data_IF_710290440145
#
_entry.id   IF_710290440145
#
_cell.length_a   1.000
_cell.length_b   1.000
_cell.length_c   1.000
_cell.angle_alpha   90.00
_cell.angle_beta   90.00
_cell.angle_gamma   90.00
#
_symmetry.space_group_name_H-M   'P 1'
#
loop_
_entity.id
_entity.type
_entity.pdbx_description
1 polymer ?
#
# COMPACT_ATOMS: atom_id res chain seq x y z
N UNK A 1 40.45 -26.48 4.82
CA UNK A 1 40.67 -27.91 4.02
C UNK A 1 39.78 -28.85 4.52
N UNK A 2 38.56 -28.99 3.34
CA UNK A 2 37.72 -30.05 3.40
C UNK A 2 38.59 -31.38 3.04
N UNK A 3 38.16 -32.36 4.25
CA UNK A 3 39.07 -33.79 4.61
C UNK A 3 37.95 -34.71 3.53
N UNK A 4 36.76 -34.46 3.44
CA UNK A 4 35.58 -35.08 2.84
C UNK A 4 34.52 -34.83 2.91
N UNK A 5 32.99 -35.31 2.93
CA UNK A 5 32.06 -35.44 2.93
C UNK A 5 31.30 -35.69 3.12
N UNK A 6 29.86 -36.43 4.26
CA UNK A 6 28.88 -37.12 4.61
C UNK A 6 27.69 -36.76 3.80
N UNK A 7 27.04 -37.83 3.24
CA UNK A 7 25.65 -37.63 2.45
C UNK A 7 24.78 -37.52 3.99
N UNK A 8 24.01 -36.62 4.10
CA UNK A 8 22.54 -36.89 4.84
C UNK A 8 21.64 -36.35 3.89
N UNK A 9 20.81 -37.88 3.70
CA UNK A 9 19.90 -37.73 2.54
C UNK A 9 20.49 -37.85 0.97
N UNK A 10 19.96 -36.91 1.15
CA UNK A 10 20.33 -35.77 -0.21
C UNK A 10 21.22 -34.81 -0.19
N UNK A 11 21.31 -34.55 0.46
CA UNK A 11 22.67 -33.19 0.58
C UNK A 11 23.82 -33.56 1.30
N UNK A 12 25.04 -33.38 0.65
CA UNK A 12 26.44 -33.15 0.95
C UNK A 12 26.66 -32.60 2.13
N UNK A 13 27.07 -32.86 3.28
CA UNK A 13 27.89 -32.26 4.17
C UNK A 13 29.23 -32.13 3.98
N UNK A 14 30.14 -30.88 3.81
CA UNK A 14 30.92 -31.44 3.41
C UNK A 14 32.20 -31.21 4.91
N UNK A 15 33.38 -31.80 5.31
CA UNK A 15 33.84 -31.69 6.39
C UNK A 15 34.99 -30.98 5.94
N UNK A 16 34.89 -30.25 6.83
CA UNK A 16 36.10 -28.67 7.19
C UNK A 16 37.11 -28.57 8.24
N UNK A 17 38.20 -29.38 7.65
CA UNK A 17 39.33 -29.19 9.14
C UNK A 17 39.85 -28.23 9.22
N UNK A 18 39.50 -27.17 10.43
CA UNK A 18 39.83 -25.91 10.35
C UNK A 18 41.08 -26.14 11.79
N UNK A 19 41.85 -25.07 11.83
CA UNK A 19 43.04 -24.70 12.90
C UNK A 19 42.00 -24.27 14.07
N UNK A 20 42.09 -24.33 15.14
CA UNK A 20 41.34 -24.03 16.10
C UNK A 20 41.89 -22.21 16.75
N UNK A 21 43.29 -21.91 15.88
CA UNK A 21 43.29 -20.40 15.85
C UNK A 21 42.79 -19.42 14.46
N UNK A 22 42.37 -20.57 13.76
CA UNK A 22 41.94 -20.09 12.26
C UNK A 22 40.79 -18.79 12.13
N UNK A 23 39.97 -19.01 13.29
CA UNK A 23 38.71 -17.57 13.47
C UNK A 23 39.02 -16.63 14.04
N UNK A 24 40.18 -16.64 14.60
CA UNK A 24 41.06 -15.41 15.07
C UNK A 24 41.90 -14.67 14.66
N UNK A 25 41.88 -14.65 13.26
CA UNK A 25 43.08 -14.43 12.30
C UNK A 25 42.75 -12.94 12.15
N UNK A 26 43.36 -12.25 12.69
CA UNK A 26 43.47 -10.58 12.85
C UNK A 26 44.96 -9.89 11.84
N UNK A 27 44.74 -9.08 11.24
CA UNK A 27 46.04 -8.35 10.64
C UNK A 27 46.83 -8.42 11.32
N UNK A 28 46.78 -8.03 12.44
CA UNK A 28 48.26 -8.41 14.15
C UNK A 28 48.90 -9.81 13.89
N UNK A 29 48.15 -10.94 13.66
CA UNK A 29 48.35 -12.19 13.39
C UNK A 29 48.50 -12.83 12.68
N UNK A 30 48.25 -12.27 11.34
CA UNK A 30 48.07 -12.56 10.24
C UNK A 30 50.26 -12.76 9.77
N UNK A 31 50.64 -12.01 10.09
CA UNK A 31 52.14 -11.37 10.14
C UNK A 31 53.15 -12.93 10.99
N UNK A 32 52.90 -14.04 11.63
CA UNK A 32 53.02 -14.97 12.53
C UNK A 32 52.47 -15.77 12.11
N UNK A 33 51.54 -16.38 10.59
CA UNK A 33 51.23 -17.77 10.65
C UNK A 33 52.41 -18.21 9.59
N UNK A 34 52.86 -19.55 10.74
CA UNK A 34 54.06 -20.69 9.63
C UNK A 34 53.43 -21.10 8.75
N UNK A 35 54.54 -20.90 7.58
CA UNK A 35 54.42 -21.35 5.96
C UNK A 35 55.73 -22.86 6.27
N UNK A 36 54.82 -23.95 6.15
CA UNK A 36 56.02 -24.77 5.75
C UNK A 36 57.36 -24.55 4.57
N UNK A 37 57.94 -25.10 3.80
CA UNK A 37 59.01 -24.40 3.25
C UNK A 37 59.11 -25.86 2.42
N UNK A 38 59.54 -26.33 1.05
CA UNK A 38 60.11 -27.07 0.52
C UNK A 38 60.78 -28.50 1.08
N UNK A 39 61.68 -27.40 1.93
CA UNK A 39 63.18 -28.35 2.70
C UNK A 39 62.18 -28.69 3.93
N UNK A 40 60.79 -28.58 4.69
CA UNK A 40 60.64 -28.97 5.62
C UNK A 40 60.76 -28.17 6.89
N UNK A 41 61.53 -26.68 6.47
CA UNK A 41 61.43 -25.97 7.49
C UNK A 41 59.81 -24.72 7.63
N UNK A 42 59.97 -24.42 9.15
CA UNK A 42 58.89 -23.82 9.39
C UNK A 42 59.19 -22.06 9.49
N UNK A 43 58.96 -21.48 8.80
CA UNK A 43 58.93 -19.99 8.82
C UNK A 43 57.91 -19.20 8.83
N UNK A 44 58.24 -18.03 9.64
CA UNK A 44 57.06 -17.09 9.79
C UNK A 44 56.85 -16.10 8.26
N UNK A 45 55.09 -16.28 8.30
CA UNK A 45 55.06 -15.28 6.58
C UNK A 45 55.71 -13.89 7.14
N UNK A 46 56.04 -13.28 7.74
CA UNK A 46 56.74 -11.95 8.07
C UNK A 46 58.11 -11.96 7.16
N UNK A 47 58.76 -13.48 7.27
CA UNK A 47 59.84 -12.88 7.19
C UNK A 47 60.15 -13.64 5.15
N UNK A 48 58.76 -13.91 4.44
CA UNK A 48 59.26 -14.13 3.27
C UNK A 48 57.82 -13.30 2.48
N UNK A 49 57.09 -12.16 3.08
CA UNK A 49 56.31 -11.82 2.38
C UNK A 49 55.42 -10.47 3.46
N UNK A 50 55.33 -9.40 3.10
CA UNK A 50 54.68 -8.27 3.32
C UNK A 50 53.49 -8.30 3.86
N UNK A 51 52.91 -8.23 4.36
CA UNK A 51 51.21 -8.22 4.82
C UNK A 51 51.05 -6.83 5.11
N UNK A 52 50.12 -6.67 4.09
CA UNK A 52 49.18 -5.33 3.90
C UNK A 52 48.04 -5.21 4.26
N UNK A 53 46.79 -4.43 4.50
CA UNK A 53 45.77 -4.05 4.80
C UNK A 53 45.46 -4.38 3.42
N UNK A 54 44.30 -4.52 2.77
CA UNK A 54 44.04 -3.97 1.17
C UNK A 54 42.26 -3.82 1.45
N UNK A 55 41.81 -3.05 1.24
CA UNK A 55 40.43 -2.91 0.90
C UNK A 55 40.20 -3.62 -0.76
N UNK A 56 39.09 -4.39 -0.57
CA UNK A 56 38.65 -5.18 -1.69
C UNK A 56 36.90 -5.03 -1.38
N UNK A 57 36.48 -5.30 -2.89
CA UNK A 57 34.73 -5.16 -2.66
C UNK A 57 34.21 -6.58 -1.86
N UNK A 58 33.85 -6.60 -1.46
CA UNK A 58 32.83 -7.96 -0.46
C UNK A 58 31.82 -8.55 -1.81
N UNK A 59 30.84 -7.59 -2.45
CA UNK A 59 30.10 -7.52 -3.06
C UNK A 59 29.98 -6.64 -4.18
N UNK A 60 29.76 -7.05 -5.30
CA UNK A 60 29.86 -6.12 -6.77
C UNK A 60 28.16 -6.83 -7.29
N UNK A 61 27.70 -5.11 -7.16
CA UNK A 61 26.23 -5.23 -7.94
C UNK A 61 26.24 -4.40 -8.80
N UNK A 62 25.08 -5.28 -9.68
CA UNK A 62 25.03 -4.43 -11.08
C UNK A 62 23.44 -4.60 -11.07
N UNK A 63 23.33 -3.65 -11.60
CA UNK A 63 21.78 -3.16 -12.14
C UNK A 63 21.41 -2.93 -13.14
N UNK A 64 20.49 -3.30 -14.09
CA UNK A 64 20.65 -3.48 -15.81
C UNK A 64 21.89 -3.74 -16.43
N UNK A 65 22.93 -4.55 -15.58
CA UNK A 65 24.11 -4.84 -16.55
C UNK A 65 25.29 -4.08 -15.98
N UNK A 66 25.09 -2.68 -15.76
CA UNK A 66 26.07 -1.77 -15.20
C UNK A 66 26.48 -2.00 -13.32
N UNK A 67 27.91 -1.98 -13.21
CA UNK A 67 28.36 -2.08 -11.95
C UNK A 67 27.62 -0.95 -11.13
N UNK A 68 26.85 -0.98 -9.83
CA UNK A 68 26.18 0.22 -9.26
C UNK A 68 26.99 -0.26 -7.69
N UNK A 69 26.88 1.57 -6.66
CA UNK A 69 26.83 1.26 -5.32
C UNK A 69 25.54 1.97 -4.76
N UNK A 70 25.13 1.63 -4.58
CA UNK A 70 23.86 2.07 -3.64
C UNK A 70 24.20 2.35 -2.47
N UNK A 71 23.74 4.20 -2.37
CA UNK A 71 23.89 4.51 -1.09
C UNK A 71 22.80 4.45 -0.54
N UNK A 72 22.04 4.09 0.51
CA UNK A 72 21.31 4.21 1.82
C UNK A 72 21.48 5.56 2.87
N UNK A 73 20.57 6.33 2.57
CA UNK A 73 20.05 7.13 4.05
C UNK A 73 18.11 6.72 4.41
N UNK A 74 18.36 6.89 5.88
CA UNK A 74 17.29 6.57 6.59
C UNK A 74 16.45 8.50 7.07
N UNK A 75 15.71 8.55 6.52
CA UNK A 75 15.16 9.77 7.77
C UNK A 75 14.82 9.46 8.85
N UNK A 76 15.05 10.95 9.95
CA UNK A 76 14.29 11.06 10.87
C UNK A 76 13.18 10.73 11.05
N UNK A 77 11.98 10.04 11.81
CA UNK A 77 10.49 9.50 12.15
C UNK A 77 9.86 10.44 11.31
N UNK A 78 10.26 12.04 11.84
CA UNK A 78 9.18 13.21 11.55
C UNK A 78 9.93 13.49 9.94
N UNK A 79 10.27 13.34 9.06
CA UNK A 79 10.79 13.86 8.06
C UNK A 79 10.09 13.07 7.00
N UNK A 80 9.45 13.73 5.86
CA UNK A 80 8.75 13.25 4.93
C UNK A 80 9.60 12.78 3.98
N UNK A 81 9.30 12.03 3.12
CA UNK A 81 10.62 11.41 2.35
C UNK A 81 10.62 11.69 0.93
N UNK A 82 9.31 11.96 0.32
CA UNK A 82 9.41 12.78 -0.57
C UNK A 82 9.92 14.24 -1.04
N UNK A 83 9.75 15.21 -0.11
CA UNK A 83 10.33 16.45 -0.41
C UNK A 83 12.23 16.33 0.16
N UNK A 84 12.41 15.95 0.98
CA UNK A 84 13.81 14.57 1.11
C UNK A 84 14.13 15.01 -0.57
N UNK A 85 13.89 13.95 -0.74
CA UNK A 85 13.90 13.06 -2.19
C UNK A 85 14.30 14.03 -3.26
N UNK A 86 13.01 14.75 -3.44
CA UNK A 86 13.55 15.74 -4.33
C UNK A 86 14.38 17.00 -4.13
N UNK A 87 14.99 17.26 -2.95
CA UNK A 87 16.00 17.89 -2.60
C UNK A 87 17.48 17.31 -3.12
N UNK A 88 17.63 15.76 -2.90
CA UNK A 88 18.60 14.99 -2.96
C UNK A 88 18.68 14.86 -4.39
N UNK A 89 17.46 14.68 -5.36
CA UNK A 89 17.34 14.80 -6.86
C UNK A 89 18.09 15.88 -7.36
N UNK A 90 17.83 17.35 -6.96
CA UNK A 90 18.41 18.42 -7.08
C UNK A 90 19.67 18.89 -6.74
N UNK A 91 19.93 18.12 -6.05
CA UNK A 91 21.77 18.18 -5.48
C UNK A 91 22.18 17.27 -6.38
N UNK A 92 21.82 15.94 -6.80
CA UNK A 92 22.80 15.52 -7.58
C UNK A 92 23.07 15.83 -9.08
N UNK A 93 21.80 16.79 -9.59
CA UNK A 93 21.55 16.88 -11.00
C UNK A 93 23.10 18.20 -11.30
N UNK A 94 23.07 18.82 -9.77
CA UNK A 94 24.44 19.62 -9.77
C UNK A 94 25.43 19.30 -9.22
N UNK A 95 25.43 18.10 -9.16
CA UNK A 95 26.89 17.42 -9.03
C UNK A 95 27.70 17.52 -10.40
N UNK A 96 29.08 17.61 -10.33
CA UNK A 96 29.93 17.33 -11.37
C UNK A 96 30.57 15.75 -11.23
N UNK A 97 29.99 15.02 -11.84
CA UNK A 97 30.24 13.41 -11.93
C UNK A 97 31.52 13.20 -13.02
N UNK A 98 32.20 12.55 -12.22
CA UNK A 98 33.42 11.23 -13.39
C UNK A 98 32.71 11.11 -14.96
N UNK A 99 33.41 11.11 -15.89
CA UNK A 99 32.60 10.75 -16.75
C UNK A 99 32.23 9.23 -17.06
N UNK A 100 31.19 8.80 -17.65
CA UNK A 100 30.50 7.19 -17.29
C UNK A 100 30.12 6.52 -15.72
N UNK A 101 29.72 7.94 -14.99
CA UNK A 101 29.45 7.88 -13.93
C UNK A 101 27.81 8.33 -13.86
N UNK A 102 27.05 7.67 -13.28
CA UNK A 102 25.56 8.49 -13.24
C UNK A 102 25.14 8.14 -11.68
N UNK A 103 24.50 9.24 -11.46
CA UNK A 103 23.98 9.00 -10.02
C UNK A 103 22.07 9.48 -10.30
N UNK A 104 21.23 8.34 -9.67
CA UNK A 104 20.46 8.01 -9.87
C UNK A 104 19.72 8.30 -8.29
N UNK A 105 18.18 8.95 -8.20
CA UNK A 105 17.51 8.91 -6.77
C UNK A 105 16.24 7.46 -6.86
N UNK A 106 16.66 6.79 -6.28
CA UNK A 106 15.59 5.47 -6.07
C UNK A 106 15.45 5.16 -4.60
N UNK A 107 14.38 4.69 -4.42
CA UNK A 107 14.04 3.70 -3.23
C UNK A 107 12.56 4.40 -3.23
N UNK A 108 12.12 4.76 -2.55
CA UNK A 108 10.09 5.33 -1.91
C UNK A 108 9.36 5.85 -3.88
N UNK A 109 10.25 6.73 -4.71
CA UNK A 109 9.98 7.65 -5.24
C UNK A 109 10.10 6.78 -6.79
N UNK A 110 10.97 5.66 -7.00
CA UNK A 110 10.88 5.20 -8.13
C UNK A 110 9.73 3.84 -7.80
N UNK A 111 9.87 3.29 -6.69
CA UNK A 111 8.96 2.58 -6.68
C UNK A 111 7.27 2.78 -6.85
N UNK A 112 7.23 4.36 -6.78
CA UNK A 112 6.37 4.77 -6.85
C UNK A 112 5.71 5.16 -8.35
N UNK A 113 7.08 5.79 -8.86
CA UNK A 113 6.66 6.33 -10.25
C UNK A 113 6.66 4.35 -11.20
N UNK A 114 6.95 3.21 -10.56
CA UNK A 114 6.72 2.30 -11.11
C UNK A 114 5.56 1.29 -10.77
N UNK A 115 5.03 1.70 -9.58
CA UNK A 115 3.58 0.59 -9.25
C UNK A 115 2.48 1.61 -9.19
N UNK A 116 2.43 2.67 -8.98
CA UNK A 116 1.79 3.80 -8.91
C UNK A 116 0.41 3.99 -10.15
N UNK A 117 1.43 3.38 -11.68
CA UNK A 117 0.96 3.54 -13.13
C UNK A 117 -0.22 2.36 -12.87
N UNK A 118 0.01 1.32 -12.26
CA UNK A 118 -0.67 0.07 -13.01
C UNK A 118 -2.00 -0.30 -11.50
N UNK A 119 -1.71 0.59 -10.05
CA UNK A 119 -2.44 0.31 -9.49
C UNK A 119 -3.57 1.76 -9.69
N UNK A 120 -3.16 2.73 -10.35
CA UNK A 120 -4.01 3.39 -10.54
C UNK A 120 -5.10 2.89 -11.79
N UNK A 121 -4.52 2.33 -13.00
CA UNK A 121 -5.00 1.02 -14.20
C UNK A 121 -6.21 0.37 -13.44
N UNK A 122 -5.70 -0.27 -12.22
CA UNK A 122 -6.47 -1.67 -11.47
C UNK A 122 -7.39 -0.44 -10.95
N UNK A 123 -7.11 0.37 -10.07
CA UNK A 123 -8.60 1.37 -10.04
C UNK A 123 -9.50 2.11 -10.91
N UNK A 124 -9.44 2.16 -11.96
CA UNK A 124 -10.06 2.14 -13.07
C UNK A 124 -10.62 1.25 -13.68
N UNK A 125 -10.50 -0.10 -13.89
CA UNK A 125 -10.70 -0.59 -13.71
C UNK A 125 -11.83 -1.61 -12.70
N UNK A 126 -11.56 -1.38 -11.17
CA UNK A 126 -12.31 -1.80 -10.49
C UNK A 126 -13.32 -1.08 -10.44
N UNK A 127 -13.34 0.44 -10.86
CA UNK A 127 -14.69 1.56 -11.36
C UNK A 127 -15.50 0.87 -11.76
N UNK A 128 -14.29 0.78 -13.41
CA UNK A 128 -15.89 0.39 -14.49
C UNK A 128 -16.33 -1.10 -13.86
N UNK A 129 -16.03 -2.10 -13.53
CA UNK A 129 -16.38 -3.50 -12.97
C UNK A 129 -17.82 -2.93 -11.33
N UNK A 130 -17.62 -2.40 -10.58
CA UNK A 130 -18.74 -0.90 -10.14
C UNK A 130 -19.23 -0.42 -11.07
N UNK A 131 -19.32 0.26 -11.91
CA UNK A 131 -19.99 0.99 -12.41
C UNK A 131 -21.25 0.01 -13.57
N UNK A 132 -20.68 -1.15 -13.97
CA UNK A 132 -21.80 -2.16 -14.86
C UNK A 132 -22.38 -2.95 -13.49
N UNK A 133 -21.46 -3.32 -12.36
CA UNK A 133 -22.40 -3.92 -11.32
C UNK A 133 -23.92 -3.43 -10.68
N UNK A 134 -23.60 -1.83 -10.56
CA UNK A 134 -24.62 -1.19 -9.98
C UNK A 134 -25.92 -1.31 -11.10
N UNK A 135 -25.04 -0.74 -12.51
CA UNK A 135 -26.19 -0.70 -13.55
C UNK A 135 -27.22 -1.82 -13.48
N UNK A 136 -26.47 -3.07 -13.59
CA UNK A 136 -27.53 -4.48 -13.53
C UNK A 136 -28.22 -4.59 -12.15
N UNK A 137 -28.05 -3.46 -11.18
CA UNK A 137 -28.73 -4.08 -10.57
C UNK A 137 -29.37 -3.01 -10.04
N UNK A 138 -29.74 -2.08 -9.84
CA UNK A 138 -31.18 -0.46 -9.95
C UNK A 138 -31.37 -0.44 -11.40
N UNK A 139 -30.75 -0.69 -12.79
CA UNK A 139 -30.83 -0.82 -14.44
C UNK A 139 -31.56 0.82 -14.12
N UNK A 140 -30.62 1.78 -13.31
CA UNK A 140 -31.08 3.43 -13.75
C UNK A 140 -29.74 3.96 -13.92
N UNK A 141 -29.66 4.30 -15.00
CA UNK A 141 -27.89 5.37 -14.85
C UNK A 141 -28.37 6.75 -13.78
N UNK A 142 -28.89 7.26 -13.61
CA UNK A 142 -29.63 7.97 -12.31
C UNK A 142 -29.05 7.67 -11.46
N UNK A 143 -28.96 6.20 -10.87
CA UNK A 143 -28.80 5.91 -9.49
C UNK A 143 -27.36 5.75 -9.79
N UNK A 144 -27.06 4.68 -10.58
CA UNK A 144 -25.23 4.69 -11.24
C UNK A 144 -24.49 5.71 -11.12
N UNK A 145 -24.79 6.75 -12.03
CA UNK A 145 -24.01 7.99 -11.17
C UNK A 145 -23.56 8.43 -10.36
N UNK A 146 -24.93 8.14 -9.43
CA UNK A 146 -24.53 8.91 -7.69
C UNK A 146 -23.71 8.19 -6.98
N UNK A 147 -24.40 6.86 -7.13
CA UNK A 147 -23.11 5.84 -6.26
C UNK A 147 -21.54 6.11 -7.09
N UNK A 148 -21.30 5.98 -7.80
CA UNK A 148 -20.49 6.79 -8.62
C UNK A 148 -19.95 8.11 -7.77
N UNK A 149 -20.39 9.14 -7.55
CA UNK A 149 -20.04 10.39 -7.55
C UNK A 149 -19.90 10.25 -6.33
N UNK A 150 -20.65 9.36 -5.22
CA UNK A 150 -20.66 9.38 -3.47
C UNK A 150 -19.13 8.77 -3.54
N UNK A 151 -18.53 8.11 -4.06
CA UNK A 151 -17.19 7.27 -3.99
C UNK A 151 -15.83 8.72 -3.69
N UNK A 152 -16.27 9.88 -4.49
CA UNK A 152 -15.22 10.86 -4.62
C UNK A 152 -15.64 11.57 -3.47
N UNK A 153 -16.40 11.63 -2.82
CA UNK A 153 -16.87 12.16 -1.34
C UNK A 153 -16.07 11.39 -0.27
N UNK A 154 -15.74 10.54 -0.41
CA UNK A 154 -14.48 9.43 0.67
C UNK A 154 -13.41 10.18 0.79
N UNK A 155 -12.80 10.89 -0.67
CA UNK A 155 -11.51 11.47 -0.73
C UNK A 155 -11.23 12.82 0.36
N UNK A 156 -11.97 13.69 0.50
CA UNK A 156 -11.95 14.65 1.90
C UNK A 156 -11.75 14.30 2.77
N UNK A 157 -12.30 13.19 3.41
CA UNK A 157 -12.28 12.54 4.59
C UNK A 157 -10.77 11.38 4.77
N UNK A 158 -10.58 10.82 4.04
CA UNK A 158 -9.26 10.47 3.64
C UNK A 158 -8.26 11.17 4.14
N UNK A 159 -8.41 12.52 3.17
CA UNK A 159 -6.89 13.40 2.86
C UNK A 159 -7.04 14.27 4.38
N UNK A 160 -7.92 15.05 5.28
CA UNK A 160 -8.07 15.47 6.61
C UNK A 160 -7.31 14.23 7.43
N UNK A 161 -7.96 13.03 7.16
CA UNK A 161 -7.17 11.96 8.37
C UNK A 161 -5.58 12.11 8.17
N UNK A 162 -5.26 12.06 7.07
CA UNK A 162 -3.36 11.87 6.16
C UNK A 162 -2.95 12.89 6.99
N UNK A 163 -3.61 14.05 6.49
CA UNK A 163 -3.00 15.50 6.87
C UNK A 163 -3.08 15.69 8.44
N UNK A 164 -3.90 15.33 9.65
CA UNK A 164 -3.87 15.62 10.44
C UNK A 164 -2.75 14.17 11.42
N UNK A 165 -2.49 12.77 10.73
CA UNK A 165 -1.35 12.25 11.08
C UNK A 165 -0.70 12.47 10.52
N UNK A 166 0.45 13.61 9.65
CA UNK A 166 1.21 13.82 9.15
C UNK A 166 1.70 12.97 8.39
N UNK A 167 0.46 12.48 7.20
CA UNK A 167 1.03 11.52 6.23
C UNK A 167 1.12 12.05 5.19
N UNK A 168 2.20 11.79 4.41
CA UNK A 168 1.48 11.92 2.83
C UNK A 168 1.02 10.69 2.02
N UNK A 169 0.09 11.41 0.91
CA UNK A 169 -0.82 10.50 0.05
C UNK A 169 0.39 10.13 -0.77
N UNK A 170 0.28 8.55 -0.41
CA UNK A 170 1.77 7.68 -1.26
C UNK A 170 1.06 6.26 -1.06
N UNK A 171 1.40 5.45 -1.85
CA UNK A 171 1.33 4.31 -2.39
C UNK A 171 0.56 3.26 -1.61
N UNK A 172 1.02 3.38 -0.47
CA UNK A 172 0.14 2.56 0.94
C UNK A 172 -1.06 3.15 1.09
N UNK A 173 -1.35 4.57 1.23
CA UNK A 173 -2.60 5.07 0.92
C UNK A 173 -3.46 5.06 0.05
N UNK A 174 -3.27 4.87 -1.08
CA UNK A 174 -4.25 4.03 -2.13
C UNK A 174 -4.72 2.67 -2.00
N UNK A 175 -3.73 1.79 -1.94
CA UNK A 175 -4.59 0.48 -1.04
C UNK A 175 -5.83 1.01 0.27
N UNK A 176 -5.33 2.05 0.57
CA UNK A 176 -6.53 2.35 1.58
C UNK A 176 -8.11 2.93 0.86
N UNK A 177 -7.42 3.45 -0.26
CA UNK A 177 -9.08 4.07 -0.85
C UNK A 177 -10.00 3.12 -1.83
N UNK A 178 -8.85 1.80 -2.56
CA UNK A 178 -9.21 0.46 -3.05
C UNK A 178 -10.14 -0.30 -1.94
N UNK A 179 -9.59 -0.23 -0.67
CA UNK A 179 -11.10 -0.86 0.21
C UNK A 179 -11.75 -0.08 0.36
N UNK A 180 -12.02 1.06 1.07
CA UNK A 180 -12.30 2.34 0.93
C UNK A 180 -13.84 2.03 0.00
N UNK A 181 -13.72 2.12 -1.36
CA UNK A 181 -14.69 2.09 -2.18
C UNK A 181 -15.36 1.02 -2.20
N UNK A 182 -14.72 -0.80 -1.89
CA UNK A 182 -15.55 -1.40 -1.54
C UNK A 182 -16.78 -1.34 -0.79
N UNK A 183 -16.57 -0.58 0.79
CA UNK A 183 -17.15 -0.38 1.80
C UNK A 183 -18.33 1.26 1.38
N UNK A 184 -17.95 1.63 0.94
CA UNK A 184 -18.80 2.50 0.80
C UNK A 184 -20.15 1.99 0.15
N UNK A 185 -19.44 1.45 -1.22
CA UNK A 185 -20.35 1.04 -2.08
C UNK A 185 -21.72 -0.21 -1.81
N UNK A 186 -20.71 -0.83 -0.86
CA UNK A 186 -21.85 -1.90 0.29
C UNK A 186 -22.89 -1.05 0.74
N UNK A 187 -22.51 -0.01 0.94
CA UNK A 187 -23.09 0.72 2.01
C UNK A 187 -24.49 1.33 1.32
N UNK A 188 -24.00 2.65 0.20
CA UNK A 188 -24.87 2.98 -1.18
C UNK A 188 -25.83 1.97 -1.35
N UNK A 189 -25.39 0.58 -1.95
CA UNK A 189 -26.11 -0.03 -2.70
C UNK A 189 -27.70 -0.24 -1.47
N UNK A 190 -27.59 -0.98 0.17
CA UNK A 190 -28.25 -0.96 1.11
C UNK A 190 -29.26 0.21 1.39
N UNK A 191 -28.71 1.29 1.08
CA UNK A 191 -29.72 2.56 1.36
C UNK A 191 -30.66 2.45 0.21
N UNK A 192 -30.03 2.52 -1.15
CA UNK A 192 -30.91 2.50 -2.69
C UNK A 192 -31.78 1.39 -2.67
N UNK A 193 -31.27 0.25 -2.59
CA UNK A 193 -32.24 -0.85 -2.42
C UNK A 193 -33.27 -1.17 -1.58
N UNK A 194 -33.21 -0.97 -0.14
CA UNK A 194 -34.23 -0.36 0.71
C UNK A 194 -35.36 0.98 0.38
N UNK A 195 -35.23 2.06 0.26
CA UNK A 195 -35.75 3.14 -0.53
C UNK A 195 -36.42 2.45 -1.86
N UNK A 196 -36.17 1.57 -2.85
CA UNK A 196 -36.60 1.35 -3.92
C UNK A 196 -37.27 -0.03 -3.58
N UNK A 197 -37.39 -0.71 -2.28
CA UNK A 197 -38.16 -1.55 -2.14
C UNK A 197 -39.80 -1.02 -1.43
N UNK A 198 -39.15 0.05 -0.33
CA UNK A 198 -40.28 0.79 0.37
C UNK A 198 -40.97 1.75 -0.85
N UNK A 199 -40.94 2.21 -2.48
CA UNK A 199 -41.61 2.41 -3.22
C UNK A 199 -41.95 1.75 -4.11
N UNK A 200 -41.67 0.44 -3.97
CA UNK A 200 -42.45 -0.11 -4.49
C UNK A 200 -43.66 -1.32 -3.77
N UNK A 201 -43.39 -0.87 -2.76
CA UNK A 201 -44.63 -0.82 -0.95
C UNK A 201 -45.80 0.08 -1.84
N UNK A 202 -45.48 1.22 -2.65
CA UNK A 202 -46.01 2.09 -2.10
C UNK A 202 -45.97 3.45 -1.54
N UNK A 203 -44.78 3.29 -1.21
CA UNK A 203 -44.80 4.41 -0.43
C UNK A 203 -44.07 5.92 -1.34
N UNK A 204 -44.08 7.42 -0.35
CA UNK A 204 -43.30 8.19 -1.30
C UNK A 204 -42.31 8.39 -1.45
N UNK A 205 -41.57 8.79 -2.85
CA UNK A 205 -40.22 8.92 -2.84
C UNK A 205 -39.47 9.46 -1.05
N UNK A 206 -40.36 10.51 -1.09
CA UNK A 206 -39.78 11.27 0.09
C UNK A 206 -40.08 10.44 1.16
N UNK A 207 -40.92 9.59 1.85
CA UNK A 207 -41.04 8.76 2.97
C UNK A 207 -40.51 7.82 2.67
N UNK A 208 -39.91 7.02 1.65
CA UNK A 208 -39.13 5.73 1.14
C UNK A 208 -37.81 6.31 1.25
N UNK A 209 -37.42 7.55 0.66
CA UNK A 209 -35.75 8.30 1.46
C UNK A 209 -35.27 8.13 3.02
N UNK A 210 -36.93 8.62 3.77
CA UNK A 210 -36.08 8.79 4.95
C UNK A 210 -36.43 7.90 5.87
N UNK A 211 -37.28 6.77 5.48
CA UNK A 211 -37.32 5.70 5.92
C UNK A 211 -35.84 4.56 5.62
N UNK A 212 -35.30 4.79 4.89
CA UNK A 212 -34.22 3.87 4.07
C UNK A 212 -33.21 4.68 5.12
N UNK A 213 -32.89 6.02 5.13
CA UNK A 213 -31.99 6.31 5.78
C UNK A 213 -32.23 6.69 7.10
N UNK A 214 -32.87 6.33 8.30
CA UNK A 214 -33.67 5.99 9.29
C UNK A 214 -33.40 5.01 9.39
N UNK A 215 -33.35 3.75 8.81
CA UNK A 215 -33.45 1.81 8.93
C UNK A 215 -32.02 1.21 8.97
N UNK A 216 -31.68 2.02 7.72
CA UNK A 216 -30.19 1.49 7.86
C UNK A 216 -28.77 2.35 8.07
N UNK A 217 -29.14 3.79 8.67
CA UNK A 217 -28.37 4.16 9.81
C UNK A 217 -27.37 3.52 10.37
N UNK A 218 -28.10 2.58 11.68
CA UNK A 218 -27.48 1.88 12.47
C UNK A 218 -26.79 0.54 11.92
N UNK A 219 -27.21 -0.21 11.02
CA UNK A 219 -26.33 -1.17 10.55
C UNK A 219 -24.92 -0.61 9.72
N UNK A 220 -25.23 0.35 9.07
CA UNK A 220 -24.20 0.94 8.11
C UNK A 220 -23.51 1.71 9.60
N UNK A 221 -23.45 2.34 10.34
CA UNK A 221 -22.90 2.92 11.54
C UNK A 221 -22.19 1.86 12.24
N UNK A 222 -22.58 0.69 12.40
CA UNK A 222 -22.06 -0.35 13.26
C UNK A 222 -20.85 -1.56 12.43
N UNK A 223 -21.23 -1.61 11.18
CA UNK A 223 -20.08 -2.10 10.39
C UNK A 223 -19.03 -0.61 10.01
N UNK A 224 -19.20 0.51 9.68
CA UNK A 224 -18.45 1.20 9.78
C UNK A 224 -17.61 1.39 11.06
N UNK A 225 -18.29 1.70 12.13
CA UNK A 225 -17.73 1.31 13.71
C UNK A 225 -16.83 0.11 13.50
N UNK A 226 -16.75 -1.31 13.22
CA UNK A 226 -15.81 -2.29 13.44
C UNK A 226 -14.85 -2.36 12.14
N UNK A 227 -14.70 -2.04 11.52
CA UNK A 227 -13.78 -1.67 10.33
C UNK A 227 -12.91 -0.88 11.27
N UNK A 228 -13.29 0.11 11.63
CA UNK A 228 -12.23 2.09 12.31
C UNK A 228 -12.10 1.45 13.09
N UNK A 229 -12.84 -0.21 14.05
CA UNK A 229 -12.28 -0.23 15.41
C UNK A 229 -10.95 -1.33 14.52
N UNK A 230 -11.47 -2.40 13.67
CA UNK A 230 -10.62 -3.44 13.74
C UNK A 230 -8.93 -2.42 12.49
N UNK A 231 -8.85 -1.51 12.12
CA UNK A 231 -7.79 -0.99 11.49
C UNK A 231 -7.19 -0.06 12.78
N UNK A 232 -7.60 0.10 13.87
CA UNK A 232 -6.58 0.38 15.26
C UNK A 232 -5.36 0.30 15.10
N UNK A 233 -5.46 -1.48 15.40
CA UNK A 233 -3.91 -1.72 15.94
C UNK A 233 -2.73 -1.67 14.38
N UNK A 234 -3.43 -1.18 13.04
CA UNK A 234 -2.48 -0.99 12.29
C UNK A 234 -2.11 -0.02 12.49
N UNK A 235 -2.97 1.32 12.63
CA UNK A 235 -2.33 3.04 12.91
C UNK A 235 -1.71 2.33 14.59
N UNK A 236 -1.84 1.90 15.01
CA UNK A 236 -0.97 2.13 16.62
C UNK A 236 0.50 1.03 16.63
N UNK A 237 0.54 0.07 15.59
CA UNK A 237 1.37 -0.43 15.40
C UNK A 237 2.81 0.46 14.40
N UNK A 238 2.59 1.37 13.99
CA UNK A 238 3.45 2.60 13.56
C UNK A 238 4.01 2.52 12.13
N UNK A 239 3.84 1.19 11.86
CA UNK A 239 4.31 0.69 10.53
C UNK A 239 4.27 1.82 9.34
N UNK A 240 5.61 2.26 8.52
CA UNK A 240 5.15 2.94 7.39
C UNK A 240 4.13 3.08 6.28
N UNK A 241 4.61 0.95 6.18
CA UNK A 241 3.50 0.78 4.94
C UNK A 241 1.81 0.56 5.51
N UNK A 242 1.53 0.13 6.63
CA UNK A 242 0.36 -0.26 7.14
C UNK A 242 -0.39 1.20 7.92
N UNK A 243 -0.12 2.02 8.35
CA UNK A 243 -0.01 2.70 9.04
C UNK A 243 -1.19 4.09 8.44
N UNK A 244 -0.71 4.26 6.87
CA UNK A 244 -1.53 5.29 6.15
C UNK A 244 -2.50 4.87 5.41
N UNK A 245 -2.49 3.05 5.44
CA UNK A 245 -3.62 2.15 4.87
C UNK A 245 -4.66 2.88 6.12
N UNK A 246 -4.10 1.86 7.22
CA UNK A 246 -5.12 2.33 8.45
C UNK A 246 -6.09 3.50 8.62
N UNK A 247 -5.41 4.57 8.45
CA UNK A 247 -5.73 5.85 8.57
C UNK A 247 -6.61 6.19 7.54
N UNK A 248 -6.17 6.21 6.38
CA UNK A 248 -7.34 6.45 4.89
C UNK A 248 -8.33 5.15 5.19
N UNK A 249 -8.54 4.35 5.39
CA UNK A 249 -10.11 3.70 5.70
C UNK A 249 -10.48 4.22 7.40
N UNK A 250 -10.09 4.74 8.33
CA UNK A 250 -10.71 4.90 9.47
C UNK A 250 -10.84 6.11 9.34
N UNK A 251 -10.51 7.28 8.95
CA UNK A 251 -10.62 8.79 8.72
C UNK A 251 -11.74 8.87 7.42
N UNK A 252 -11.32 8.07 6.04
CA UNK A 252 -12.32 7.99 4.97
C UNK A 252 -13.36 7.47 5.38
N UNK A 253 -13.81 6.29 6.29
CA UNK A 253 -14.97 5.48 6.88
C UNK A 253 -15.61 6.32 7.45
N UNK A 254 -15.22 7.42 8.48
CA UNK A 254 -15.95 8.20 9.28
C UNK A 254 -16.33 9.10 8.54
N UNK A 255 -15.53 10.30 7.63
CA UNK A 255 -15.80 11.24 6.55
C UNK A 255 -17.43 10.89 5.95
N UNK A 256 -17.07 9.21 5.21
CA UNK A 256 -18.16 9.08 4.33
C UNK A 256 -19.38 8.63 5.08
N UNK A 257 -19.97 8.37 6.02
CA UNK A 257 -20.51 7.79 7.21
C UNK A 257 -21.56 8.75 7.20
N UNK A 258 -20.91 10.21 7.84
CA UNK A 258 -21.63 11.53 7.86
C UNK A 258 -22.19 11.83 6.83
N UNK A 259 -21.39 11.80 5.51
CA UNK A 259 -21.93 12.30 4.39
C UNK A 259 -22.97 11.29 3.31
N UNK A 260 -22.93 10.40 3.42
CA UNK A 260 -23.51 9.14 3.01
C UNK A 260 -25.28 9.12 3.75
N UNK A 261 -25.26 9.38 5.02
CA UNK A 261 -25.94 8.91 6.02
C UNK A 261 -27.16 10.65 5.52
N UNK A 262 -26.39 11.35 5.22
CA UNK A 262 -27.09 12.67 5.42
C UNK A 262 -27.78 12.92 3.84
N UNK A 263 -26.38 12.67 2.56
CA UNK A 263 -26.37 13.15 1.29
C UNK A 263 -27.60 12.44 0.80
N UNK A 264 -27.04 10.72 0.91
CA UNK A 264 -27.88 9.95 -0.03
C UNK A 264 -29.24 9.59 -0.20
N UNK A 265 -29.74 9.53 1.14
CA UNK A 265 -31.20 9.71 0.96
C UNK A 265 -31.91 11.29 0.29
N UNK A 266 -31.28 12.05 0.56
CA UNK A 266 -31.79 13.79 -0.15
C UNK A 266 -31.84 13.33 -1.51
N UNK A 267 -30.69 13.10 -2.17
CA UNK A 267 -30.46 12.88 -3.67
C UNK A 267 -31.36 11.71 -4.42
N UNK A 268 -31.41 11.18 -3.57
CA UNK A 268 -32.14 10.00 -3.81
C UNK A 268 -34.04 10.29 -4.26
N UNK A 269 -34.33 10.71 -2.93
CA UNK A 269 -35.70 12.02 -3.00
C UNK A 269 -35.75 12.47 -4.89
N UNK A 270 -34.91 13.41 -4.58
CA UNK A 270 -34.77 14.44 -5.52
C UNK A 270 -35.07 13.94 -6.90
N UNK A 271 -33.90 12.50 -7.28
CA UNK A 271 -34.37 11.91 -8.72
C UNK A 271 -35.73 11.73 -8.65
N UNK A 272 -36.04 10.45 -7.82
CA UNK A 272 -37.14 10.18 -7.80
C UNK A 272 -38.64 10.97 -8.08
N UNK A 273 -38.40 12.37 -7.27
CA UNK A 273 -39.81 13.48 -7.34
C UNK A 273 -40.85 13.11 -8.41
N UNK A 274 -40.08 13.05 -9.72
CA UNK A 274 -40.67 12.38 -10.99
C UNK A 274 -41.70 11.32 -10.69
N UNK A 275 -41.45 10.08 -9.92
CA UNK A 275 -41.95 9.33 -10.27
C UNK A 275 -43.19 9.49 -8.86
N UNK A 276 -43.34 10.14 -8.11
CA UNK A 276 -44.51 10.60 -7.30
C UNK A 276 -45.44 10.94 -8.06
N UNK A 277 -45.50 11.52 -9.39
CA UNK A 277 -46.48 11.96 -10.08
C UNK A 277 -47.47 11.12 -10.90
N UNK A 278 -46.75 10.29 -11.13
CA UNK A 278 -47.35 8.95 -11.77
C UNK A 278 -48.77 8.57 -11.01
N UNK A 279 -49.68 8.47 -11.65
CA UNK A 279 -50.61 7.71 -10.88
C UNK A 279 -50.46 5.84 -11.27
N UNK A 280 -50.47 5.18 -9.98
CA UNK A 280 -50.21 3.76 -10.69
C UNK A 280 -51.93 3.68 -11.55
N UNK A 281 -51.66 3.09 -12.71
CA UNK A 281 -53.03 2.85 -13.10
C UNK A 281 -53.32 1.16 -12.37
N UNK A 282 -53.92 1.19 -11.46
CA UNK A 282 -54.39 -0.16 -10.44
C UNK A 282 -54.92 -0.92 -11.60
N UNK A 283 -54.60 -2.13 -12.13
CA UNK A 283 -54.83 -2.99 -12.87
C UNK A 283 -55.66 -3.72 -11.78
N UNK A 284 -56.85 -2.69 -11.90
CA UNK A 284 -58.27 -3.91 -11.56
C UNK A 284 -59.02 -4.10 -12.77
N UNK A 285 -58.43 -5.30 -12.95
CA UNK A 285 -58.92 -6.06 -14.37
C UNK A 285 -58.67 -7.46 -14.29
N UNK A 286 -58.77 -8.45 -13.73
CA UNK A 286 -59.05 -9.49 -14.02
C UNK A 286 -59.98 -10.06 -12.00
N UNK A 287 -61.32 -9.86 -12.90
CA UNK A 287 -62.35 -10.90 -11.65
C UNK A 287 -62.62 -12.05 -13.28
#
# INVERSE_FOLDING_TARGET
>A
MQVGSIWEDDYEVPIILKDAQSENITYSNAKDIYLTTASGRSVPLRQVAEVKPAWTQTNIVHRNGERCISVTAEGKRNVLAAPLQARIGKMIEQMDLPQGVRAEVGGEIEKNNEIVPDIMMGIGLALVIIFFFILFNFKRFGITFICMAAISLSIPGAMIGLAIADRTLGLTSLFGFITLMGIIMRNEILIFEHADEKMAEGMSARDAAYDAGRRRMVPIFLTTATTAVGVIPMIIAGSSFWMPVGITIFAGGIGTLILIVNVLPVVYWKLNQGRDKKPQLTNTAQK
#
